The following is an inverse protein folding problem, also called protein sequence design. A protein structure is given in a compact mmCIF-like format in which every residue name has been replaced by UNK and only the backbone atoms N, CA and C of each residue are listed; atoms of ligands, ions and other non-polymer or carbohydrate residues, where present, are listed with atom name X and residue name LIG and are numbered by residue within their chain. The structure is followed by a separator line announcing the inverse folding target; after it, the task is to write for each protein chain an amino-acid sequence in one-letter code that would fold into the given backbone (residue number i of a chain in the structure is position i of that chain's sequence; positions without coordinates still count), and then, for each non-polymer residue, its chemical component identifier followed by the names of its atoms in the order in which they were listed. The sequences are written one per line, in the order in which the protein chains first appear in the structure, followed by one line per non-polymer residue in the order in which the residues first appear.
data_IF_292270720153
#
_entry.id   IF_292270720153
#
_cell.length_a   1.000
_cell.length_b   1.000
_cell.length_c   1.000
_cell.angle_alpha   90.00
_cell.angle_beta   90.00
_cell.angle_gamma   90.00
#
_symmetry.space_group_name_H-M   'P 1'
#
loop_
_entity.id
_entity.type
_entity.pdbx_description
1 polymer ?
#
# COMPACT_ATOMS: atom_id res chain seq x y z
N UNK A 1 12.79 -12.85 -54.83
CA UNK A 1 11.84 -11.83 -55.15
C UNK A 1 11.33 -11.50 -53.42
N UNK A 2 11.97 -10.48 -52.42
CA UNK A 2 12.50 -9.61 -51.94
C UNK A 2 11.18 -9.11 -50.98
N UNK A 3 11.55 -8.65 -49.58
CA UNK A 3 12.51 -8.04 -49.28
C UNK A 3 12.98 -8.63 -47.58
N UNK A 4 14.33 -8.98 -48.08
CA UNK A 4 15.65 -8.49 -46.08
C UNK A 4 16.25 -7.17 -46.71
N UNK A 5 16.12 -6.18 -46.03
CA UNK A 5 16.84 -5.10 -46.16
C UNK A 5 16.21 -4.00 -45.77
N UNK A 6 16.86 -3.70 -44.52
CA UNK A 6 16.59 -1.60 -43.95
C UNK A 6 16.98 -2.07 -42.37
N UNK A 7 18.34 -2.26 -42.05
CA UNK A 7 18.73 -1.69 -40.49
C UNK A 7 19.94 -1.80 -40.37
N UNK A 8 20.95 -1.09 -41.52
CA UNK A 8 22.52 -0.73 -41.07
C UNK A 8 22.97 0.83 -40.57
N UNK A 9 23.13 0.99 -39.78
CA UNK A 9 23.58 1.89 -39.86
C UNK A 9 23.34 2.76 -38.32
N UNK A 10 23.97 2.74 -37.16
CA UNK A 10 23.73 4.10 -36.11
C UNK A 10 25.69 3.47 -36.09
N UNK A 11 26.49 4.76 -36.51
CA UNK A 11 27.93 5.08 -36.05
C UNK A 11 28.75 4.24 -34.76
N UNK A 12 29.53 3.36 -34.78
CA UNK A 12 30.17 3.72 -33.70
C UNK A 12 31.32 4.74 -33.53
N UNK A 13 31.00 5.58 -32.41
CA UNK A 13 31.46 6.84 -32.07
C UNK A 13 32.65 6.84 -31.44
N UNK A 14 33.85 6.70 -31.68
CA UNK A 14 34.84 6.28 -30.92
C UNK A 14 34.83 7.59 -29.93
N UNK A 15 35.33 7.11 -28.82
CA UNK A 15 35.44 7.80 -27.76
C UNK A 15 36.97 8.68 -27.96
N UNK A 16 37.66 9.31 -28.11
CA UNK A 16 38.74 10.36 -28.09
C UNK A 16 38.51 10.94 -26.59
N UNK A 17 39.43 10.84 -26.62
CA UNK A 17 40.40 11.54 -25.07
C UNK A 17 40.23 12.83 -25.16
N UNK A 18 38.94 13.85 -24.81
CA UNK A 18 39.25 14.99 -24.17
C UNK A 18 39.67 15.41 -22.97
N UNK A 19 41.05 15.38 -22.81
CA UNK A 19 41.77 16.35 -21.39
C UNK A 19 40.87 17.12 -21.24
N UNK A 20 40.33 18.29 -20.39
CA UNK A 20 40.35 19.11 -19.99
C UNK A 20 39.55 20.06 -19.44
N UNK A 21 38.16 19.17 -18.63
CA UNK A 21 37.21 19.97 -17.52
C UNK A 21 37.82 20.79 -16.36
N UNK A 22 37.87 22.02 -16.17
CA UNK A 22 37.97 22.68 -15.38
C UNK A 22 37.05 21.94 -13.69
N UNK A 23 37.05 21.49 -12.76
CA UNK A 23 36.16 21.55 -12.01
C UNK A 23 35.72 22.18 -10.94
N UNK A 24 36.22 23.70 -11.00
CA UNK A 24 35.93 25.23 -10.38
C UNK A 24 35.08 25.61 -10.79
N UNK A 25 34.08 25.00 -11.68
CA UNK A 25 32.85 25.63 -11.84
C UNK A 25 31.75 24.79 -12.09
N UNK A 26 30.58 24.81 -11.27
CA UNK A 26 29.28 24.12 -11.46
C UNK A 26 29.13 23.66 -13.66
N UNK A 27 28.92 22.71 -13.90
CA UNK A 27 28.89 22.29 -14.72
C UNK A 27 27.32 22.74 -15.91
N UNK A 28 27.24 23.58 -16.77
CA UNK A 28 26.30 23.81 -17.46
C UNK A 28 25.12 22.60 -17.23
N UNK A 29 24.23 22.65 -16.82
CA UNK A 29 23.25 22.32 -16.97
C UNK A 29 22.47 21.72 -17.87
N UNK A 30 21.98 22.43 -18.90
CA UNK A 30 21.72 22.68 -20.14
C UNK A 30 22.02 21.83 -21.33
N UNK A 31 23.81 21.24 -21.10
CA UNK A 31 24.29 20.42 -22.29
C UNK A 31 24.09 19.54 -21.79
N UNK A 32 23.80 18.58 -20.93
CA UNK A 32 23.59 17.23 -20.51
C UNK A 32 22.70 16.33 -20.61
N UNK A 33 21.28 17.02 -21.00
CA UNK A 33 19.67 16.87 -21.16
C UNK A 33 19.76 17.32 -22.85
N UNK A 34 20.12 16.10 -23.67
CA UNK A 34 19.19 16.37 -25.13
C UNK A 34 17.74 16.34 -24.88
N UNK A 35 17.25 18.09 -25.40
CA UNK A 35 16.09 18.24 -25.42
C UNK A 35 15.16 17.57 -25.92
N UNK A 36 15.41 16.60 -27.17
CA UNK A 36 14.90 15.92 -27.91
C UNK A 36 14.53 14.43 -26.69
N UNK A 37 15.33 14.33 -26.56
CA UNK A 37 15.06 12.64 -25.16
C UNK A 37 14.58 13.66 -23.85
N UNK A 38 14.21 14.31 -23.98
CA UNK A 38 13.45 15.01 -22.62
C UNK A 38 11.35 15.19 -23.74
N UNK A 39 11.68 15.74 -24.20
CA UNK A 39 10.53 15.82 -25.15
C UNK A 39 10.08 14.55 -25.31
N UNK A 40 10.49 13.82 -25.92
CA UNK A 40 9.94 12.04 -26.20
C UNK A 40 9.83 11.58 -25.20
N UNK A 41 10.39 11.78 -24.31
CA UNK A 41 9.78 10.75 -22.85
C UNK A 41 8.56 11.61 -21.99
N UNK A 42 8.48 12.94 -22.15
CA UNK A 42 7.20 13.65 -22.25
C UNK A 42 6.17 12.97 -23.49
N UNK A 43 6.45 13.05 -24.36
CA UNK A 43 5.11 12.58 -25.55
C UNK A 43 5.08 11.00 -24.94
N UNK A 44 6.00 9.91 -24.73
CA UNK A 44 5.52 8.97 -24.64
C UNK A 44 5.04 8.82 -23.15
N UNK A 45 4.81 9.90 -22.20
CA UNK A 45 4.09 9.72 -20.88
C UNK A 45 2.96 10.60 -21.20
N UNK A 46 2.81 11.13 -21.91
CA UNK A 46 1.36 11.53 -22.66
C UNK A 46 0.78 11.34 -23.48
N UNK A 47 0.95 9.88 -23.83
CA UNK A 47 0.05 9.04 -24.73
C UNK A 47 -1.15 8.37 -23.70
N UNK A 48 -2.06 8.29 -23.98
CA UNK A 48 -3.53 8.25 -23.09
C UNK A 48 -3.60 6.72 -23.47
N UNK A 49 -3.12 6.02 -22.58
CA UNK A 49 -3.48 4.85 -22.01
C UNK A 49 -5.04 4.38 -21.86
N UNK A 50 -5.75 4.67 -22.44
CA UNK A 50 -7.33 4.17 -22.15
C UNK A 50 -7.94 3.31 -21.32
N UNK A 51 -7.22 2.45 -20.60
CA UNK A 51 -7.22 1.55 -19.45
C UNK A 51 -6.59 2.63 -18.72
N UNK A 52 -6.49 3.35 -18.44
CA UNK A 52 -6.17 4.23 -17.16
C UNK A 52 -7.26 4.85 -16.30
N UNK A 53 -8.28 5.00 -16.75
CA UNK A 53 -9.38 5.70 -15.82
C UNK A 53 -10.00 4.68 -15.15
N UNK A 54 -10.38 3.53 -16.03
CA UNK A 54 -11.07 2.45 -15.40
C UNK A 54 -10.25 1.98 -13.85
N UNK A 55 -8.96 1.75 -13.96
CA UNK A 55 -7.77 1.66 -13.18
C UNK A 55 -7.96 3.23 -11.56
N UNK A 56 -7.91 4.15 -12.30
CA UNK A 56 -8.19 5.39 -11.55
C UNK A 56 -9.82 5.15 -10.92
N UNK A 57 -10.56 4.78 -11.30
CA UNK A 57 -11.99 4.59 -10.77
C UNK A 57 -11.42 3.38 -9.48
N UNK A 58 -10.72 2.57 -9.82
CA UNK A 58 -10.66 1.61 -8.69
C UNK A 58 -10.23 2.12 -7.52
N UNK A 59 -9.31 3.25 -7.82
CA UNK A 59 -8.56 3.80 -6.52
C UNK A 59 -9.91 4.77 -5.73
N UNK A 60 -10.73 5.45 -6.60
CA UNK A 60 -12.14 6.16 -6.18
C UNK A 60 -12.79 4.82 -5.36
N UNK A 61 -13.12 4.40 -5.91
CA UNK A 61 -14.19 2.92 -5.17
C UNK A 61 -13.24 2.11 -4.06
N UNK A 62 -12.15 2.01 -4.20
CA UNK A 62 -11.70 1.77 -2.70
C UNK A 62 -11.49 2.72 -1.73
N UNK A 63 -10.86 4.29 -1.97
CA UNK A 63 -11.46 4.89 -1.03
C UNK A 63 -12.92 4.89 -0.40
N UNK A 64 -13.71 5.25 -1.07
CA UNK A 64 -15.40 5.33 -0.96
C UNK A 64 -15.81 4.03 -0.05
N UNK A 65 -15.32 2.73 -0.26
CA UNK A 65 -15.79 1.49 0.34
C UNK A 65 -14.99 2.03 1.47
N UNK A 66 -13.87 2.52 1.79
CA UNK A 66 -12.94 2.25 2.92
C UNK A 66 -13.74 3.20 3.84
N UNK A 67 -14.00 4.39 3.90
CA UNK A 67 -14.43 5.88 4.11
C UNK A 67 -16.26 5.54 4.98
N UNK A 68 -16.90 4.81 4.27
CA UNK A 68 -18.30 4.39 3.99
C UNK A 68 -18.28 3.28 4.67
N UNK A 69 -17.67 2.89 4.57
CA UNK A 69 -18.00 1.35 5.71
C UNK A 69 -16.97 1.53 7.01
N UNK A 70 -16.07 2.40 7.67
CA UNK A 70 -15.75 2.51 8.24
C UNK A 70 -16.25 3.61 9.24
N UNK A 71 -16.92 4.44 8.70
CA UNK A 71 -18.01 5.41 9.42
C UNK A 71 -19.08 5.25 9.92
N UNK A 72 -19.42 3.96 8.87
CA UNK A 72 -20.68 3.01 8.96
C UNK A 72 -20.99 2.54 10.15
N UNK A 73 -19.74 1.81 10.23
CA UNK A 73 -19.35 0.50 11.69
C UNK A 73 -19.40 1.87 12.69
N UNK A 74 -18.15 2.55 12.75
CA UNK A 74 -18.35 3.47 13.87
C UNK A 74 -19.76 4.23 14.76
N UNK A 75 -20.70 4.81 13.83
CA UNK A 75 -21.64 5.52 14.19
C UNK A 75 -22.71 3.81 14.32
N UNK A 76 -23.13 3.22 13.27
CA UNK A 76 -23.92 1.97 14.26
C UNK A 76 -23.50 1.63 15.19
N UNK A 77 -22.26 1.14 15.20
CA UNK A 77 -21.51 0.60 16.47
C UNK A 77 -21.97 1.59 18.18
N UNK A 78 -21.73 2.67 17.67
CA UNK A 78 -21.12 4.17 18.94
C UNK A 78 -22.76 4.31 19.41
N UNK A 79 -23.80 4.35 18.27
CA UNK A 79 -25.42 5.31 18.72
C UNK A 79 -26.32 3.68 18.42
N UNK A 80 -25.93 2.53 18.18
CA UNK A 80 -27.01 1.39 18.32
C UNK A 80 -26.83 -0.02 18.67
N UNK A 81 -25.97 -0.38 18.00
CA UNK A 81 -25.37 -1.61 18.44
C UNK A 81 -24.60 -1.53 19.94
N UNK A 82 -23.91 -0.67 20.78
CA UNK A 82 -23.31 -1.11 21.46
C UNK A 82 -24.16 -0.20 22.83
N UNK A 83 -24.91 0.58 22.96
CA UNK A 83 -25.76 1.41 24.05
C UNK A 83 -26.78 0.21 23.89
N UNK A 84 -27.10 -0.72 23.27
CA UNK A 84 -27.90 -1.98 23.29
C UNK A 84 -27.58 -2.82 24.09
N UNK A 85 -26.50 -3.45 23.84
CA UNK A 85 -25.68 -4.49 24.16
C UNK A 85 -25.36 -4.54 25.41
N UNK A 86 -24.80 -3.36 25.96
CA UNK A 86 -23.96 -2.99 27.18
C UNK A 86 -24.62 -1.75 27.66
N UNK A 87 -25.72 -1.10 27.54
CA UNK A 87 -26.88 -0.30 28.47
C UNK A 87 -26.64 -0.48 29.74
N UNK A 88 -26.91 -1.71 29.70
CA UNK A 88 -27.12 -1.93 31.46
C UNK A 88 -26.12 -1.27 32.39
N UNK A 89 -25.05 -1.26 31.83
CA UNK A 89 -23.68 -1.02 32.63
C UNK A 89 -22.87 -0.46 31.95
N UNK A 90 -23.05 1.12 32.67
CA UNK A 90 -22.28 2.44 31.95
C UNK A 90 -21.04 2.70 31.47
N UNK A 91 -20.14 1.48 32.77
CA UNK A 91 -18.84 1.76 32.60
C UNK A 91 -18.35 0.79 31.90
N UNK A 92 -18.47 0.08 31.53
CA UNK A 92 -18.40 -0.79 30.59
C UNK A 92 -18.90 -0.46 29.13
N UNK A 93 -20.02 0.19 28.65
CA UNK A 93 -20.89 0.81 27.67
C UNK A 93 -19.13 2.30 26.92
N UNK A 94 -19.03 2.86 27.76
CA UNK A 94 -18.08 3.56 27.91
C UNK A 94 -16.80 3.42 27.29
N UNK A 95 -16.17 2.11 27.79
CA UNK A 95 -15.03 1.36 27.92
C UNK A 95 -15.11 0.88 26.19
N UNK A 96 -15.93 0.35 26.16
CA UNK A 96 -16.58 -0.42 24.28
C UNK A 96 -16.66 0.92 23.65
N UNK A 97 -17.12 1.84 23.47
CA UNK A 97 -16.92 3.22 23.17
C UNK A 97 -15.68 3.57 22.56
N UNK A 98 -15.30 4.02 23.73
CA UNK A 98 -13.36 4.63 23.88
C UNK A 98 -12.85 3.43 22.63
N UNK A 99 -12.77 1.92 23.10
CA UNK A 99 -12.32 0.82 22.17
C UNK A 99 -12.38 1.33 20.45
N UNK A 100 -13.87 1.36 20.23
CA UNK A 100 -14.27 1.61 18.72
C UNK A 100 -13.34 3.00 18.45
N UNK A 101 -13.78 4.04 19.13
CA UNK A 101 -13.21 5.51 18.56
C UNK A 101 -11.82 5.28 18.70
N UNK A 102 -11.23 4.29 19.60
CA UNK A 102 -9.34 4.60 19.36
C UNK A 102 -9.15 3.39 18.14
N UNK A 103 -9.68 2.61 17.40
CA UNK A 103 -9.53 1.70 16.88
C UNK A 103 -9.63 2.30 15.47
N UNK A 104 -10.73 3.19 15.08
CA UNK A 104 -11.21 4.19 14.18
C UNK A 104 -10.38 4.97 13.70
N UNK A 105 -9.24 5.92 14.97
CA UNK A 105 -8.83 6.68 15.01
C UNK A 105 -7.09 5.87 14.02
N UNK A 106 -7.05 4.72 14.93
CA UNK A 106 -5.28 4.33 14.46
C UNK A 106 -5.79 3.83 12.88
N UNK A 107 -6.59 3.65 12.58
CA UNK A 107 -7.18 3.01 10.92
C UNK A 107 -7.30 4.49 10.26
N UNK A 108 -7.79 5.88 10.35
CA UNK A 108 -8.06 6.45 9.78
C UNK A 108 -6.68 7.41 9.52
N UNK A 109 -6.20 7.49 10.61
CA UNK A 109 -4.61 8.03 11.17
C UNK A 109 -3.70 7.52 10.09
N UNK A 110 -3.53 6.25 10.39
CA UNK A 110 -2.79 5.13 9.18
C UNK A 110 -2.77 5.42 7.78
N UNK A 111 -4.36 5.37 7.38
CA UNK A 111 -4.20 5.52 5.85
C UNK A 111 -4.21 6.79 5.82
N UNK A 112 -4.20 7.88 6.46
CA UNK A 112 -3.85 8.94 5.97
C UNK A 112 -2.11 9.21 6.00
N UNK A 113 -1.77 8.63 6.78
CA UNK A 113 0.15 7.96 6.59
C UNK A 113 0.37 7.43 5.22
N UNK A 114 -0.47 6.54 5.14
CA UNK A 114 -0.52 5.85 3.73
C UNK A 114 -0.09 7.20 2.63
N UNK A 115 -1.09 7.46 2.48
CA UNK A 115 -1.19 8.50 1.36
C UNK A 115 -0.32 9.47 1.28
N UNK A 116 0.12 9.92 2.46
CA UNK A 116 1.34 11.38 2.63
C UNK A 116 2.59 11.15 2.52
N UNK A 117 2.80 9.91 2.83
CA UNK A 117 4.25 9.07 2.80
C UNK A 117 4.90 8.27 1.22
N UNK A 118 3.15 8.06 0.60
CA UNK A 118 3.56 7.63 -0.73
C UNK A 118 4.59 8.41 -1.44
N UNK A 119 4.37 9.49 -1.86
CA UNK A 119 5.07 10.79 -1.93
C UNK A 119 6.69 10.60 -2.37
N UNK A 120 6.95 10.36 -1.03
CA UNK A 120 8.37 10.72 -0.63
C UNK A 120 9.05 9.12 -1.19
N UNK A 121 8.49 8.09 -1.53
CA UNK A 121 8.88 6.77 -2.42
C UNK A 121 8.54 6.96 -3.68
N UNK A 122 8.55 7.67 -4.18
CA UNK A 122 8.36 8.16 -5.52
C UNK A 122 9.86 8.84 -6.01
N UNK A 123 10.40 8.23 -7.26
CA UNK A 123 11.69 8.21 -7.57
C UNK A 123 11.74 8.79 -9.00
N UNK A 124 11.99 9.74 -9.44
CA UNK A 124 11.89 10.82 -10.42
C UNK A 124 12.99 11.06 -11.19
N UNK A 125 12.96 12.21 -12.18
CA UNK A 125 14.13 12.37 -13.11
C UNK A 125 15.19 13.50 -12.50
N UNK A 126 14.48 14.06 -11.76
CA UNK A 126 15.11 15.31 -10.94
C UNK A 126 16.13 14.63 -9.42
N UNK A 127 15.59 13.54 -9.64
CA UNK A 127 16.73 12.71 -8.88
C UNK A 127 18.21 12.21 -9.34
N UNK A 128 17.93 12.31 -10.27
CA UNK A 128 19.53 12.23 -11.54
C UNK A 128 20.53 13.40 -11.23
N UNK A 129 20.97 13.63 -9.49
CA UNK A 129 22.01 13.93 -9.57
C UNK A 129 23.11 13.08 -9.64
N UNK A 130 24.04 12.74 -10.84
CA UNK A 130 24.62 11.67 -11.33
C UNK A 130 24.87 10.60 -10.17
N UNK A 131 24.97 9.46 -10.18
CA UNK A 131 25.08 8.05 -9.73
C UNK A 131 27.05 8.65 -10.23
N UNK A 132 28.21 8.50 -9.19
CA UNK A 132 28.98 8.43 -9.43
C UNK A 132 29.29 6.79 -10.13
N UNK A 133 29.80 6.64 -11.17
CA UNK A 133 29.73 5.25 -11.95
C UNK A 133 29.70 4.16 -11.40
N UNK A 134 30.39 3.81 -10.16
CA UNK A 134 30.24 3.05 -9.23
C UNK A 134 29.15 2.21 -8.30
N UNK A 135 27.94 2.85 -8.91
CA UNK A 135 26.74 2.02 -7.66
C UNK A 135 26.09 1.13 -8.16
N UNK A 136 26.73 0.01 -7.28
CA UNK A 136 26.27 -1.47 -6.98
C UNK A 136 24.84 -1.95 -7.36
N UNK A 137 24.21 -2.39 -8.16
CA UNK A 137 23.14 -3.25 -9.09
C UNK A 137 21.79 -2.42 -8.81
N UNK A 138 22.48 -1.01 -9.36
CA UNK A 138 21.43 -0.14 -9.75
C UNK A 138 20.93 -0.83 -11.45
N UNK A 139 19.82 -0.52 -11.57
CA UNK A 139 19.25 -0.96 -12.72
C UNK A 139 18.56 0.11 -13.65
N UNK A 140 18.82 0.05 -15.13
CA UNK A 140 18.16 1.28 -15.84
C UNK A 140 16.48 0.67 -16.28
N UNK A 141 15.22 1.67 -15.72
CA UNK A 141 13.87 1.78 -16.17
C UNK A 141 13.66 1.69 -17.22
N UNK A 142 13.02 0.99 -18.21
CA UNK A 142 12.22 1.16 -19.30
C UNK A 142 11.42 1.93 -19.69
N UNK A 143 10.83 2.29 -18.59
CA UNK A 143 9.64 3.46 -18.86
C UNK A 143 10.15 4.45 -18.87
N UNK A 144 11.45 4.76 -17.35
CA UNK A 144 11.35 6.00 -17.08
C UNK A 144 12.94 6.71 -17.88
N UNK A 145 13.14 5.54 -18.60
CA UNK A 145 14.42 5.90 -18.93
C UNK A 145 15.51 5.92 -18.09
N UNK A 146 15.44 6.25 -16.46
CA UNK A 146 16.52 6.42 -15.93
C UNK A 146 17.30 5.48 -14.67
N UNK A 147 18.29 5.32 -13.94
CA UNK A 147 18.68 4.55 -13.33
C UNK A 147 17.86 4.64 -12.16
N UNK A 148 17.47 3.57 -11.63
CA UNK A 148 17.13 2.89 -10.37
C UNK A 148 17.69 2.46 -9.61
N UNK A 149 17.30 2.86 -8.12
CA UNK A 149 17.97 2.40 -6.89
C UNK A 149 17.79 0.83 -6.95
N UNK A 150 18.32 -0.24 -6.63
CA UNK A 150 18.12 -1.31 -6.03
C UNK A 150 16.82 -1.67 -5.33
N UNK A 151 16.03 -2.62 -5.52
CA UNK A 151 14.60 -2.83 -5.13
C UNK A 151 13.39 -1.85 -5.84
N UNK A 152 14.36 -0.92 -6.20
CA UNK A 152 13.06 0.23 -6.56
C UNK A 152 12.25 -0.30 -8.02
N UNK A 153 11.47 -0.20 -8.32
CA UNK A 153 10.40 -0.57 -9.58
C UNK A 153 9.59 0.23 -10.09
N UNK A 154 8.95 0.51 -11.34
CA UNK A 154 8.28 1.36 -12.14
C UNK A 154 6.92 1.06 -10.99
N UNK A 155 6.02 1.76 -11.25
CA UNK A 155 4.66 1.68 -11.66
C UNK A 155 3.61 2.28 -12.63
N UNK A 156 3.19 1.42 -13.64
CA UNK A 156 2.80 1.95 -14.57
C UNK A 156 1.19 2.60 -14.07
N UNK A 157 0.85 2.13 -12.83
CA UNK A 157 -0.50 2.96 -12.18
C UNK A 157 -0.32 4.50 -11.87
N UNK A 158 0.88 4.50 -11.06
CA UNK A 158 1.45 5.71 -10.88
C UNK A 158 2.47 6.33 -11.54
N UNK A 159 2.49 5.80 -12.90
CA UNK A 159 3.79 6.34 -13.48
C UNK A 159 4.80 7.45 -13.31
N UNK A 160 5.37 6.15 -12.18
CA UNK A 160 6.79 6.61 -11.36
C UNK A 160 7.09 5.06 -11.30
N UNK A 161 8.44 5.33 -10.62
CA UNK A 161 9.62 4.61 -9.81
C UNK A 161 9.18 4.78 -8.75
N UNK A 162 9.34 3.56 -7.70
CA UNK A 162 8.70 3.94 -6.16
C UNK A 162 9.92 3.13 -5.46
N UNK A 163 10.48 3.28 -4.57
CA UNK A 163 11.41 3.06 -3.67
C UNK A 163 10.94 1.60 -2.93
N UNK A 164 11.97 0.78 -3.08
CA UNK A 164 11.46 -0.59 -1.99
C UNK A 164 9.94 -0.98 -2.45
N UNK A 165 9.51 -0.55 -3.79
CA UNK A 165 8.24 -0.90 -4.48
C UNK A 165 7.42 -2.52 -3.94
N UNK A 166 6.74 -2.51 -3.09
CA UNK A 166 5.54 -4.04 -3.05
C UNK A 166 4.74 -3.93 -4.12
N UNK A 167 3.16 -3.40 -3.69
CA UNK A 167 2.38 -3.01 -5.00
C UNK A 167 1.73 -2.17 -4.66
N UNK A 168 1.12 -1.60 -5.61
CA UNK A 168 -0.32 -0.33 -5.64
C UNK A 168 -1.36 -1.06 -5.03
N UNK A 169 -1.49 -0.14 -4.24
CA UNK A 169 -3.36 -1.00 -3.12
C UNK A 169 -4.01 0.23 -3.98
N UNK A 170 -5.06 -0.77 -4.61
CA UNK A 170 -6.35 0.23 -5.57
C UNK A 170 -7.13 0.79 -3.91
N UNK A 171 -6.96 0.31 -2.83
CA UNK A 171 -7.96 1.16 -1.52
C UNK A 171 -7.61 2.05 -0.54
N UNK A 172 -5.83 2.23 -1.08
CA UNK A 172 -5.18 3.07 -0.88
C UNK A 172 -4.96 4.77 -1.99
N UNK A 173 -5.96 3.96 -3.30
CA UNK A 173 -5.43 4.97 -4.37
C UNK A 173 -3.22 5.25 -4.69
N UNK A 174 -2.85 4.62 -3.88
CA UNK A 174 -1.45 4.91 -4.07
C UNK A 174 -0.23 3.34 -4.07
N UNK A 175 0.87 3.86 -4.29
CA UNK A 175 1.50 2.54 -4.42
C UNK A 175 2.62 2.56 -3.05
N UNK A 176 2.13 1.33 -2.39
CA UNK A 176 2.99 0.84 -0.92
C UNK A 176 4.46 0.74 -1.48
N UNK A 177 4.98 1.27 -0.69
CA UNK A 177 7.36 0.64 -0.67
C UNK A 177 7.47 1.56 0.56
N UNK A 178 8.98 1.96 0.23
CA UNK A 178 9.73 2.10 1.50
C UNK A 178 9.58 3.09 2.61
N UNK A 179 8.52 4.03 2.29
CA UNK A 179 8.33 5.02 3.35
C UNK A 179 6.98 4.75 3.92
N UNK A 180 6.00 4.05 3.14
CA UNK A 180 4.64 3.85 3.87
C UNK A 180 4.38 2.58 3.70
N UNK A 181 5.19 1.33 3.91
CA UNK A 181 4.56 -0.28 4.07
C UNK A 181 4.87 -0.42 5.83
N UNK A 182 5.32 0.41 6.58
CA UNK A 182 4.96 0.59 7.94
C UNK A 182 3.10 1.07 8.28
N UNK A 183 3.32 1.99 7.56
CA UNK A 183 1.90 2.13 8.08
C UNK A 183 1.06 1.31 7.48
N UNK A 184 1.22 0.64 6.47
CA UNK A 184 0.03 -0.19 5.27
C UNK A 184 0.04 -1.53 6.33
N UNK A 185 0.92 -1.74 7.21
CA UNK A 185 0.68 -2.91 7.79
C UNK A 185 -0.32 -2.88 9.08
N UNK A 186 -0.04 -1.29 9.76
CA UNK A 186 -0.55 -1.14 10.92
C UNK A 186 -2.03 -1.20 10.87
N UNK A 187 -2.25 -0.27 9.54
CA UNK A 187 -3.92 -0.06 8.79
C UNK A 187 -4.40 -1.74 9.04
N UNK A 188 -3.70 -2.48 8.24
CA UNK A 188 -4.62 -4.01 7.95
C UNK A 188 -4.53 -4.60 9.28
N UNK A 189 -3.63 -4.62 10.44
CA UNK A 189 -3.94 -4.71 11.31
C UNK A 189 -5.04 -4.54 12.47
N UNK A 190 -5.26 -3.01 11.89
CA UNK A 190 -6.24 -2.34 12.87
C UNK A 190 -7.35 -2.64 11.95
N UNK A 191 -7.57 -3.16 10.57
CA UNK A 191 -8.34 -3.03 9.33
C UNK A 191 -9.06 -4.46 9.66
N UNK A 192 -8.20 -5.26 10.28
CA UNK A 192 -8.75 -6.69 11.30
C UNK A 192 -9.73 -6.42 12.43
N UNK A 193 -9.26 -5.56 13.29
CA UNK A 193 -9.12 -5.74 14.66
C UNK A 193 -10.59 -5.18 14.35
N UNK A 194 -10.80 -3.83 13.21
CA UNK A 194 -12.18 -3.04 14.00
C UNK A 194 -13.11 -4.13 12.92
N UNK A 195 -12.54 -4.70 12.04
CA UNK A 195 -14.03 -5.81 11.39
C UNK A 195 -14.21 -6.39 11.84
N UNK A 196 -13.32 -7.50 13.26
CA UNK A 196 -13.92 -8.70 13.77
C UNK A 196 -14.72 -7.86 15.19
N UNK A 197 -14.57 -6.81 15.52
CA UNK A 197 -15.35 -5.89 16.62
C UNK A 197 -16.75 -5.71 15.75
N UNK A 198 -16.43 -4.77 14.47
CA UNK A 198 -18.00 -4.50 14.14
C UNK A 198 -19.03 -6.34 13.65
N UNK A 199 -18.26 -7.24 13.18
CA UNK A 199 -18.81 -8.58 13.19
C UNK A 199 -19.34 -9.20 14.59
N UNK A 200 -18.63 -9.37 15.63
CA UNK A 200 -18.93 -9.29 16.95
C UNK A 200 -19.96 -8.33 17.42
N UNK A 201 -19.88 -7.20 17.32
CA UNK A 201 -20.99 -7.17 18.28
C UNK A 201 -22.29 -6.27 16.97
N UNK A 202 -22.51 -6.40 16.00
CA UNK A 202 -23.66 -6.81 14.71
C UNK A 202 -23.83 -7.90 15.06
N UNK A 203 -23.20 -8.87 15.07
CA UNK A 203 -23.72 -10.13 15.42
C UNK A 203 -24.43 -10.54 16.72
N UNK A 204 -23.73 -9.94 17.72
CA UNK A 204 -24.52 -9.98 19.00
C UNK A 204 -25.86 -8.87 19.44
N UNK A 205 -25.89 -7.73 18.23
CA UNK A 205 -27.50 -7.18 18.22
C UNK A 205 -28.52 -7.98 17.34
N UNK A 206 -27.94 -8.87 16.01
CA UNK A 206 -28.58 -9.49 15.52
C UNK A 206 -29.55 -10.33 16.14
N UNK A 207 -28.17 -11.82 17.10
CA UNK A 207 -28.67 -12.59 17.63
C UNK A 207 -29.51 -12.02 18.69
N UNK A 208 -29.76 -11.10 19.34
CA UNK A 208 -31.10 -10.22 20.36
C UNK A 208 -32.09 -10.12 19.91
N UNK A 209 -32.33 -9.78 18.65
CA UNK A 209 -33.00 -9.11 18.08
C UNK A 209 -33.86 -9.99 17.28
N UNK A 210 -33.24 -10.58 16.34
CA UNK A 210 -33.49 -11.30 15.09
C UNK A 210 -33.32 -12.75 15.04
N UNK A 211 -33.17 -13.13 14.19
CA UNK A 211 -33.21 -14.23 14.02
C UNK A 211 -31.60 -15.15 14.39
N UNK A 212 -31.36 -15.88 15.33
CA UNK A 212 -29.86 -16.48 15.10
C UNK A 212 -29.36 -16.39 14.06
N UNK A 213 -27.90 -16.40 14.17
CA UNK A 213 -27.89 -16.60 12.50
C UNK A 213 -27.10 -17.79 12.31
N UNK A 214 -26.67 -18.74 13.79
CA UNK A 214 -26.64 -20.54 13.69
C UNK A 214 -28.03 -21.23 13.71
N UNK A 215 -29.30 -20.51 13.60
CA UNK A 215 -30.43 -21.29 12.99
C UNK A 215 -30.90 -21.79 11.89
N UNK A 216 -31.30 -22.49 11.74
CA UNK A 216 -31.76 -23.27 10.37
C UNK A 216 -32.53 -22.18 9.57
N UNK A 217 -33.19 -21.00 10.37
CA UNK A 217 -33.61 -19.84 9.24
C UNK A 217 -32.47 -18.49 9.18
N UNK A 218 -31.25 -18.95 9.08
CA UNK A 218 -29.90 -18.37 8.49
C UNK A 218 -30.21 -18.08 6.88
N UNK A 219 -30.75 -18.33 6.61
CA UNK A 219 -31.37 -17.87 4.90
C UNK A 219 -32.14 -17.23 5.06
N UNK A 220 -33.10 -16.36 5.76
CA UNK A 220 -33.45 -15.36 5.89
C UNK A 220 -32.25 -13.96 5.97
N UNK A 221 -31.23 -14.47 6.28
CA UNK A 221 -30.16 -13.02 5.81
C UNK A 221 -29.54 -13.18 4.23
N UNK A 222 -29.59 -14.02 3.84
CA UNK A 222 -29.05 -13.88 2.16
C UNK A 222 -29.80 -13.21 1.13
N UNK A 223 -28.73 -12.41 0.48
CA UNK A 223 -29.25 -10.88 0.12
C UNK A 223 -30.84 -10.66 -1.08
N UNK A 224 -30.85 -12.24 -1.71
CA UNK A 224 -32.02 -12.04 -2.57
C UNK A 224 -33.13 -12.07 -1.74
N UNK A 225 -33.04 -13.08 -0.69
CA UNK A 225 -34.36 -12.74 0.29
C UNK A 225 -34.74 -11.83 1.33
N UNK A 226 -33.19 -11.27 1.64
CA UNK A 226 -33.65 -10.47 2.41
C UNK A 226 -34.20 -8.71 2.09
N UNK A 227 -34.12 -8.77 0.61
CA UNK A 227 -34.46 -7.77 -0.45
C UNK A 227 -36.00 -7.79 -0.38
N UNK A 228 -36.23 -9.62 -0.80
CA UNK A 228 -37.85 -9.32 -1.32
C UNK A 228 -38.73 -9.13 0.00
N UNK A 229 -38.24 -10.27 1.42
CA UNK A 229 -38.81 -9.17 2.22
C UNK A 229 -39.04 -7.92 2.68
N UNK A 230 -38.06 -6.88 2.50
CA UNK A 230 -38.32 -5.43 2.70
C UNK A 230 -38.78 -5.20 1.76
N UNK A 231 -38.88 -5.68 0.29
CA UNK A 231 -40.13 -5.42 -0.37
C UNK A 231 -41.50 -5.63 -0.21
N UNK A 232 -41.81 -6.91 0.26
CA UNK A 232 -43.24 -7.11 0.83
C UNK A 232 -43.79 -6.23 1.99
N UNK A 233 -42.37 -5.58 3.10
CA UNK A 233 -42.78 -4.44 4.09
C UNK A 233 -42.39 -5.39 5.29
N UNK A 234 -42.07 -6.79 5.53
CA UNK A 234 -42.17 -7.62 6.37
C UNK A 234 -40.74 -7.20 7.05
N UNK A 235 -39.75 -6.47 6.61
CA UNK A 235 -38.92 -6.09 7.26
C UNK A 235 -38.54 -4.39 7.78
N UNK A 236 -37.80 -3.93 8.36
CA UNK A 236 -37.75 -2.39 8.66
C UNK A 236 -35.54 -2.55 7.84
N UNK A 237 -35.53 -1.25 6.86
CA UNK A 237 -34.72 -0.99 5.97
C UNK A 237 -33.85 -0.98 6.89
N UNK A 238 -33.50 -1.01 7.98
CA UNK A 238 -32.66 -1.26 9.60
C UNK A 238 -31.47 -2.27 9.15
N UNK A 239 -32.61 -3.33 9.05
CA UNK A 239 -32.21 -4.82 9.16
C UNK A 239 -30.81 -4.83 7.54
N UNK A 240 -31.65 -4.31 6.57
CA UNK A 240 -30.24 -4.63 5.22
C UNK A 240 -29.41 -3.62 5.51
N UNK A 241 -29.39 -3.04 5.82
CA UNK A 241 -27.92 -2.05 6.37
C UNK A 241 -27.39 -3.08 7.51
N UNK A 242 -27.80 -3.50 8.66
CA UNK A 242 -27.50 -4.12 9.67
C UNK A 242 -26.39 -5.84 9.11
N UNK A 243 -27.51 -6.32 7.57
CA UNK A 243 -26.33 -7.24 7.05
C UNK A 243 -25.59 -6.98 6.18
N UNK A 244 -26.06 -5.92 5.52
CA UNK A 244 -24.55 -4.98 4.34
C UNK A 244 -23.60 -4.78 5.83
N UNK A 245 -23.64 -4.56 6.30
CA UNK A 245 -22.51 -4.30 7.34
C UNK A 245 -21.50 -5.83 7.93
N UNK A 246 -22.66 -6.58 8.23
CA UNK A 246 -22.08 -8.16 8.81
C UNK A 246 -21.02 -8.57 7.66
N UNK A 247 -22.00 -8.12 5.97
CA UNK A 247 -20.79 -8.68 4.91
C UNK A 247 -19.72 -7.86 4.77
N UNK A 248 -19.75 -6.72 4.38
CA UNK A 248 -18.59 -5.52 4.87
C UNK A 248 -17.71 -6.18 5.74
N UNK A 249 -18.24 -6.31 6.95
CA UNK A 249 -17.24 -6.59 7.89
C UNK A 249 -15.96 -7.68 7.41
N UNK A 250 -16.88 -8.73 7.07
CA UNK A 250 -16.74 -9.98 6.76
C UNK A 250 -15.63 -9.78 5.96
N UNK A 251 -15.89 -8.90 4.12
CA UNK A 251 -14.80 -9.05 3.30
C UNK A 251 -14.05 -7.85 4.01
N UNK A 252 -13.86 -6.75 4.50
CA UNK A 252 -12.68 -6.52 4.82
C UNK A 252 -11.95 -7.27 5.90
N UNK A 253 -11.98 -7.84 7.23
CA UNK A 253 -11.52 -9.07 7.51
C UNK A 253 -10.43 -9.98 6.82
N UNK A 254 -11.41 -10.28 5.74
CA UNK A 254 -10.88 -11.64 4.93
C UNK A 254 -10.04 -10.58 4.27
N UNK A 255 -9.90 -9.22 3.39
CA UNK A 255 -9.19 -8.71 2.68
C UNK A 255 -7.82 -7.87 3.48
N UNK A 256 -7.82 -7.10 4.38
CA UNK A 256 -7.04 -7.12 5.48
C UNK A 256 -6.02 -8.15 6.01
N UNK A 257 -6.98 -9.20 6.37
CA UNK A 257 -5.79 -10.14 6.75
C UNK A 257 -4.65 -10.89 6.07
N UNK A 258 -5.69 -11.06 4.55
CA UNK A 258 -4.87 -11.53 3.38
C UNK A 258 -3.24 -10.59 3.41
N UNK A 259 -3.65 -9.14 2.96
CA UNK A 259 -2.57 -7.95 2.79
C UNK A 259 -1.76 -8.28 4.15
N UNK A 260 -1.93 -8.58 5.42
CA UNK A 260 -1.45 -8.62 7.10
C UNK A 260 -0.44 -9.41 6.49
N UNK A 261 -0.84 -11.19 6.45
CA UNK A 261 -0.33 -12.10 5.93
C UNK A 261 0.73 -11.87 5.36
N UNK A 262 0.30 -11.17 4.19
CA UNK A 262 1.19 -11.44 2.85
C UNK A 262 2.14 -10.23 3.70
N UNK A 263 2.11 -8.90 4.59
CA UNK A 263 3.38 -8.24 4.28
C UNK A 263 4.29 -8.89 5.42
N UNK A 264 3.54 -10.23 6.28
CA UNK A 264 4.46 -10.37 6.99
C UNK A 264 5.54 -11.24 6.82
N UNK A 265 5.13 -12.09 5.55
CA UNK A 265 5.89 -13.23 4.78
C UNK A 265 6.96 -12.52 4.07
N UNK A 266 6.70 -11.03 3.71
CA UNK A 266 7.94 -10.24 3.19
C UNK A 266 8.63 -9.95 4.18
N UNK A 267 7.83 -9.33 5.57
CA UNK A 267 8.45 -9.02 6.56
C UNK A 267 9.97 -9.73 7.23
N UNK A 268 9.46 -11.59 6.92
CA UNK A 268 9.91 -12.31 7.82
C UNK A 268 11.16 -13.04 6.66
N UNK A 269 10.89 -12.58 5.58
CA UNK A 269 11.88 -13.24 4.80
C UNK A 269 12.59 -11.78 4.31
N UNK A 270 12.72 -10.67 4.14
CA UNK A 270 13.31 -9.20 4.13
C UNK A 270 13.30 -9.06 2.78
N UNK A 271 12.59 -9.53 1.80
CA UNK A 271 12.11 -9.62 0.58
C UNK A 271 10.80 -8.58 0.25
N UNK A 272 10.95 -8.03 -0.96
CA UNK A 272 9.99 -7.55 -1.54
C UNK A 272 9.06 -8.46 -2.04
N UNK A 273 8.01 -8.32 -3.02
CA UNK A 273 7.23 -9.17 -3.53
C UNK A 273 7.54 -10.11 -4.86
N UNK A 274 8.53 -8.62 -5.66
CA UNK A 274 9.32 -8.55 -6.81
C UNK A 274 10.30 -9.96 -6.69
N UNK A 275 11.29 -9.53 -5.47
CA UNK A 275 12.31 -10.75 -5.23
C UNK A 275 11.72 -11.97 -4.42
N UNK A 276 10.45 -12.11 -3.86
CA UNK A 276 10.51 -13.11 -3.49
C UNK A 276 9.91 -14.39 -4.96
N UNK A 277 8.76 -13.58 -5.53
CA UNK A 277 8.74 -14.23 -6.99
C UNK A 277 9.77 -14.69 -8.09
N UNK A 278 10.63 -14.39 -7.95
CA UNK A 278 11.92 -14.17 -8.73
C UNK A 278 13.41 -14.92 -8.23
N UNK A 279 12.69 -15.33 -6.89
CA UNK A 279 13.73 -16.05 -5.93
C UNK A 279 15.09 -15.65 -5.95
N UNK A 280 15.21 -13.96 -5.76
CA UNK A 280 16.12 -13.39 -5.81
C UNK A 280 16.85 -13.02 -4.15
N UNK A 281 17.43 -14.02 -3.55
CA UNK A 281 17.97 -13.26 -2.07
C UNK A 281 18.99 -12.41 -1.90
N UNK A 282 19.56 -11.62 -2.73
CA UNK A 282 21.20 -10.90 -3.17
C UNK A 282 20.54 -10.24 -1.62
N UNK A 283 19.43 -9.19 -1.20
CA UNK A 283 19.08 -8.79 -0.01
C UNK A 283 18.51 -8.84 1.06
N UNK A 284 18.64 -10.06 1.16
CA UNK A 284 17.90 -10.97 2.51
C UNK A 284 18.93 -10.27 3.69
N UNK A 285 18.47 -9.97 4.71
CA UNK A 285 19.18 -10.18 6.21
C UNK A 285 18.25 -10.45 7.23
N UNK A 286 18.97 -10.50 8.55
CA UNK A 286 18.51 -11.06 9.46
C UNK A 286 16.89 -10.68 10.16
N UNK A 287 16.19 -11.07 10.71
CA UNK A 287 14.58 -10.66 11.18
C UNK A 287 14.55 -9.63 12.18
N UNK A 288 15.55 -9.22 12.17
CA UNK A 288 16.00 -8.00 13.06
C UNK A 288 16.02 -6.53 12.80
N UNK A 289 17.08 -6.93 11.54
CA UNK A 289 17.28 -5.85 10.86
C UNK A 289 16.16 -5.72 9.84
N UNK A 290 15.64 -6.61 9.40
CA UNK A 290 14.00 -6.42 8.32
C UNK A 290 13.02 -5.56 9.03
N UNK A 291 12.67 -6.23 10.60
CA UNK A 291 11.89 -5.42 11.60
C UNK A 291 12.28 -3.77 11.25
N UNK A 292 13.76 -3.80 11.95
CA UNK A 292 14.19 -2.65 12.41
C UNK A 292 14.29 -1.43 10.99
N UNK A 293 14.30 -1.78 9.79
CA UNK A 293 14.27 -1.05 8.73
C UNK A 293 12.40 -0.87 8.18
N UNK A 294 11.74 -1.44 8.33
CA UNK A 294 10.47 -1.04 8.11
C UNK A 294 9.78 -0.56 9.30
N UNK A 295 10.31 -0.46 10.78
CA UNK A 295 9.43 0.20 11.96
C UNK A 295 10.38 1.21 12.30
N UNK A 296 11.61 0.88 12.27
CA UNK A 296 12.75 1.99 12.63
C UNK A 296 13.24 1.24 14.21
N UNK A 297 13.98 1.95 14.71
CA UNK A 297 14.44 1.66 16.49
C UNK A 297 13.08 1.74 17.20
N UNK A 298 12.13 2.34 17.41
CA UNK A 298 11.12 1.92 18.45
C UNK A 298 9.97 1.45 17.67
N UNK A 299 9.76 0.05 17.27
CA UNK A 299 8.96 -0.59 16.57
C UNK A 299 7.74 -0.61 17.03
N UNK A 300 7.59 -1.09 18.42
CA UNK A 300 6.59 -1.11 19.20
C UNK A 300 5.18 -0.34 18.86
N UNK A 301 5.86 1.08 19.19
CA UNK A 301 5.35 1.83 19.69
C UNK A 301 4.34 2.43 18.52
N UNK A 302 4.72 2.13 17.39
CA UNK A 302 4.29 2.46 15.79
C UNK A 302 2.35 1.80 16.50
N UNK A 303 2.36 0.63 16.34
CA UNK A 303 1.32 0.09 17.02
C UNK A 303 0.19 0.53 17.61
N UNK A 304 0.44 1.74 18.43
CA UNK A 304 0.08 2.02 19.62
C UNK A 304 -0.46 3.33 19.21
N UNK A 305 0.68 3.67 18.65
CA UNK A 305 0.30 5.13 18.47
C UNK A 305 0.97 5.72 16.60
N UNK A 306 0.11 6.40 15.89
CA UNK A 306 0.61 6.46 14.76
C UNK A 306 1.75 7.72 14.79
N UNK A 307 3.23 7.31 14.81
CA UNK A 307 3.89 8.11 14.73
C UNK A 307 4.45 8.17 12.93
N UNK A 308 4.03 10.24 12.73
CA UNK A 308 4.63 10.39 11.65
C UNK A 308 6.26 10.70 11.87
N UNK A 309 6.14 11.20 12.97
CA UNK A 309 7.87 11.99 12.79
C UNK A 309 9.10 10.96 12.74
N UNK A 310 9.29 9.35 13.50
CA UNK A 310 9.59 8.64 13.44
C UNK A 310 10.23 8.11 11.80
N UNK A 311 11.61 7.88 11.47
CA UNK A 311 11.93 8.21 10.24
C UNK A 311 11.63 6.53 10.08
N UNK A 312 11.97 5.59 8.68
CA UNK A 312 12.63 4.58 8.38
C UNK A 312 14.47 4.77 8.71
N UNK A 313 14.78 3.43 8.99
CA UNK A 313 15.81 3.16 8.76
C UNK A 313 16.76 2.98 7.78
N UNK A 314 17.22 3.67 7.11
CA UNK A 314 18.09 3.83 5.74
C UNK A 314 17.14 5.13 4.63
N UNK A 315 17.90 4.87 3.25
CA UNK A 315 17.83 6.02 2.38
C UNK A 315 16.89 5.13 1.15
N UNK A 316 16.33 4.26 1.53
CA UNK A 316 15.69 3.21 0.55
C UNK A 316 16.51 3.08 -1.04
N UNK A 317 17.13 3.64 -0.81
CA UNK A 317 18.70 3.75 -2.07
C UNK A 317 19.21 2.75 -1.91
N UNK A 318 20.04 2.61 -0.90
CA UNK A 318 21.55 1.24 -0.49
C UNK A 318 21.31 0.57 0.11
N UNK A 319 21.39 -0.56 -0.13
CA UNK A 319 21.14 -2.03 0.29
C UNK A 319 22.31 -2.90 1.15
N UNK A 320 22.08 -3.43 2.27
CA UNK A 320 23.49 -4.11 2.40
C UNK A 320 22.98 -5.22 2.05
N UNK A 321 24.37 -6.48 1.17
CA UNK A 321 24.20 -7.79 0.59
C UNK A 321 24.25 -8.89 1.59
N UNK A 322 23.77 -9.88 0.95
CA UNK A 322 23.72 -11.00 1.69
C UNK A 322 25.64 -11.29 1.76
N UNK A 323 26.27 -11.30 0.68
CA UNK A 323 27.35 -12.19 0.39
C UNK A 323 28.32 -10.39 1.73
N UNK A 324 27.90 -9.34 2.17
CA UNK A 324 28.66 -8.08 2.69
C UNK A 324 28.67 -8.71 4.00
N UNK A 325 27.56 -9.25 4.87
CA UNK A 325 27.37 -9.87 5.99
C UNK A 325 28.21 -11.42 6.76
N UNK A 326 28.37 -11.86 5.58
CA UNK A 326 29.36 -13.07 5.83
C UNK A 326 31.09 -13.00 6.26
N UNK A 327 31.56 -11.79 5.18
CA UNK A 327 32.29 -11.37 5.45
C UNK A 327 33.17 -10.66 6.45
N UNK A 328 31.92 -10.38 7.40
CA UNK A 328 31.33 -9.28 8.50
C UNK A 328 32.13 -10.28 9.64
N UNK A 329 31.83 -11.57 9.70
CA UNK A 329 32.04 -12.69 10.83
C UNK A 329 33.08 -13.76 10.79
N UNK A 330 33.61 -13.28 9.29
CA UNK A 330 35.25 -13.79 9.59
C UNK A 330 36.06 -12.60 10.12
#
# INVERSE_FOLDING_TARGET
MTHREAVSSHKTASLETSSGIDWSKPPDVDAYLDKENAQYLLEKRTSPQKWLWKLRMMNTAGFVYFSVYSLSSLIVGHFITLPYIYGYDKDVLWNRKILAAYIFIMLVTNYILIVLRSKRSRFGIFSQMLPSANQAHWTKCPNCDILVPPRAKHCVLCDVCVLKRDHHCFFAGCCIGFHNQRYFIVFCLYGCLGAMYSLYVTYCFLEIHYTPLFSLDFYGYLMPWLLWRWYLGTIHHSVIWLVLLLYLSLTTLLACGYFLAWQLVLLFTGQTTYELLKRNKTFKQPLAENLKSVFGKWSLINFIIPLPWIRNEGDGRKWKTRCSLEEKHF
#
